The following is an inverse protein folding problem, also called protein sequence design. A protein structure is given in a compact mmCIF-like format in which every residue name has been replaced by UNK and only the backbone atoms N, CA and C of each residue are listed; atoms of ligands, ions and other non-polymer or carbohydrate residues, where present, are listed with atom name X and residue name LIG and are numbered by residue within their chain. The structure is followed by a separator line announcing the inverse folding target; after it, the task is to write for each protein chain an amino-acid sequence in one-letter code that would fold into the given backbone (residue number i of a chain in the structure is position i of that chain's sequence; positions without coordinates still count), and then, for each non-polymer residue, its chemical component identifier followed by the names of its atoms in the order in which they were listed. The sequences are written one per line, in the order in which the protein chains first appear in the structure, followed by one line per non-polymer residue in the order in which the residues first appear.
data_IF_979075301426
#
_entry.id   IF_979075301426
#
_cell.length_a   1.000
_cell.length_b   1.000
_cell.length_c   1.000
_cell.angle_alpha   90.00
_cell.angle_beta   90.00
_cell.angle_gamma   90.00
#
_symmetry.space_group_name_H-M   'P 1'
#
loop_
_entity.id
_entity.type
_entity.pdbx_description
1 polymer ?
#
# COMPACT_ATOMS: atom_id res chain seq x y z
N UNK A 1 15.66 -13.21 14.82
CA UNK A 1 14.85 -12.04 14.58
C UNK A 1 13.73 -12.06 14.38
N UNK A 2 12.84 -11.04 15.10
CA UNK A 2 11.78 -10.97 15.07
C UNK A 2 11.02 -10.72 13.83
N UNK A 3 10.13 -11.39 13.03
CA UNK A 3 9.17 -10.58 11.81
C UNK A 3 8.07 -9.70 11.99
N UNK A 4 7.73 -8.63 11.53
CA UNK A 4 6.43 -8.12 11.61
C UNK A 4 5.34 -9.29 12.18
N UNK A 5 4.88 -9.04 12.98
CA UNK A 5 3.26 -10.27 13.20
C UNK A 5 2.40 -9.76 12.04
N UNK A 6 2.34 -8.38 11.58
CA UNK A 6 1.43 -8.53 10.25
C UNK A 6 1.50 -9.01 9.04
N UNK A 7 2.67 -9.41 9.08
CA UNK A 7 2.52 -10.37 7.88
C UNK A 7 1.56 -11.31 7.68
N UNK A 8 0.52 -11.70 9.09
CA UNK A 8 0.45 -13.08 8.58
C UNK A 8 -1.54 -12.33 8.80
N UNK A 9 -1.31 -11.08 8.00
CA UNK A 9 -2.73 -10.67 7.90
C UNK A 9 -2.42 -10.24 5.82
N UNK A 10 -1.07 -10.63 5.56
CA UNK A 10 -0.83 -10.45 4.00
C UNK A 10 -1.51 -12.19 3.32
N UNK A 11 -2.55 -12.06 2.23
CA UNK A 11 -3.31 -12.12 1.41
C UNK A 11 -2.24 -12.46 0.09
N UNK A 12 -1.71 -13.58 0.28
CA UNK A 12 -0.47 -14.06 -0.88
C UNK A 12 -0.88 -14.08 -1.86
N UNK A 13 -2.57 -14.18 -1.98
CA UNK A 13 -3.57 -14.53 -3.83
C UNK A 13 -3.85 -13.11 -4.28
N UNK A 14 -3.45 -11.76 -3.44
CA UNK A 14 -4.36 -11.12 -3.63
C UNK A 14 -3.79 -10.13 -4.77
N UNK A 15 -4.73 -9.61 -5.13
CA UNK A 15 -4.34 -8.86 -6.65
C UNK A 15 -4.66 -7.66 -6.88
N UNK A 16 -4.10 -6.77 -7.56
CA UNK A 16 -4.48 -5.43 -7.28
C UNK A 16 -5.86 -5.16 -7.92
N UNK A 17 -6.25 -3.94 -7.51
CA UNK A 17 -7.50 -3.23 -7.70
C UNK A 17 -7.93 -2.63 -8.97
N UNK A 18 -6.46 -2.27 -9.77
CA UNK A 18 -6.41 -1.57 -10.73
C UNK A 18 -4.76 -1.23 -11.31
N UNK A 19 -4.50 -0.50 -11.67
CA UNK A 19 -3.33 0.17 -12.41
C UNK A 19 -2.74 1.60 -11.91
N UNK A 20 -4.27 2.31 -11.07
CA UNK A 20 -3.86 3.75 -10.76
C UNK A 20 -4.03 4.03 -9.86
N UNK A 21 -3.90 5.27 -8.84
CA UNK A 21 -3.91 5.36 -7.78
C UNK A 21 -5.58 6.42 -7.79
N UNK A 22 -6.92 5.31 -7.52
CA UNK A 22 -8.07 5.88 -7.49
C UNK A 22 -8.45 7.23 -7.34
N UNK A 23 -7.79 7.57 -5.92
CA UNK A 23 -7.82 8.33 -5.06
C UNK A 23 -6.83 9.39 -5.91
N UNK A 24 -6.12 9.22 -7.02
CA UNK A 24 -5.67 10.66 -7.38
C UNK A 24 -6.13 10.79 -8.54
N UNK A 25 -6.97 9.88 -9.56
CA UNK A 25 -7.62 10.34 -10.82
C UNK A 25 -8.98 10.87 -9.86
N UNK A 26 -9.52 10.60 -9.11
CA UNK A 26 -10.59 11.47 -8.45
C UNK A 26 -10.63 12.84 -7.80
N UNK A 27 -9.29 13.13 -7.24
CA UNK A 27 -9.04 14.26 -7.38
C UNK A 27 -8.55 15.00 -7.95
N UNK A 28 -7.57 14.60 -9.20
CA UNK A 28 -7.12 15.45 -10.12
C UNK A 28 -5.90 15.10 -9.86
N UNK A 29 -5.30 14.51 -8.94
CA UNK A 29 -3.89 14.80 -8.92
C UNK A 29 -3.00 13.69 -9.65
N UNK A 30 -1.61 13.82 -9.31
CA UNK A 30 -0.88 12.60 -10.02
C UNK A 30 0.14 12.09 -8.53
N UNK A 31 0.59 11.11 -9.22
CA UNK A 31 1.45 10.55 -8.49
C UNK A 31 2.61 10.12 -8.76
N UNK A 32 3.86 9.76 -7.65
CA UNK A 32 4.78 9.34 -8.19
C UNK A 32 5.26 8.07 -8.30
N UNK A 33 4.73 7.07 -7.37
CA UNK A 33 4.76 5.61 -7.26
C UNK A 33 3.77 4.85 -6.69
N UNK A 34 3.33 3.80 -7.09
CA UNK A 34 2.27 2.98 -6.48
C UNK A 34 2.47 1.76 -5.49
N UNK A 35 1.52 1.68 -4.60
CA UNK A 35 2.09 0.99 -3.70
C UNK A 35 0.37 -0.72 -3.59
N UNK A 36 0.32 -0.58 -3.49
CA UNK A 36 -0.54 -2.17 -3.18
C UNK A 36 -0.53 -2.51 -2.14
N UNK A 37 -1.93 -2.58 -1.21
CA UNK A 37 -2.35 -3.12 -0.09
C UNK A 37 -2.41 -4.75 -0.64
N UNK A 38 -1.31 -5.33 0.32
CA UNK A 38 -1.69 -6.56 0.64
C UNK A 38 -2.86 -7.66 1.21
N UNK A 39 -3.59 -6.50 2.15
CA UNK A 39 -4.27 -7.75 2.32
C UNK A 39 -6.13 -7.47 1.64
N UNK A 40 -5.92 -6.23 0.72
CA UNK A 40 -7.35 -6.43 -0.23
C UNK A 40 -7.03 -6.13 -1.37
N UNK A 41 -6.04 -5.55 -1.64
CA UNK A 41 -5.53 -5.51 -3.32
C UNK A 41 -5.45 -3.83 -3.69
N UNK A 42 -6.20 -2.73 -2.63
CA UNK A 42 -6.49 -1.63 -3.29
C UNK A 42 -5.03 -0.95 -3.36
N UNK A 43 -5.25 0.11 -4.60
CA UNK A 43 -3.87 0.27 -4.95
C UNK A 43 -3.82 1.95 -4.65
N UNK A 44 -2.81 2.59 -4.00
CA UNK A 44 -2.92 3.91 -3.53
C UNK A 44 -1.29 4.94 -3.72
N UNK A 45 -1.15 5.85 -4.24
CA UNK A 45 -0.38 6.79 -4.27
C UNK A 45 0.98 6.85 -2.82
N UNK A 46 2.45 6.61 -3.27
CA UNK A 46 3.13 6.40 -2.16
C UNK A 46 3.35 7.94 -1.49
N UNK A 47 3.86 7.79 -0.10
CA UNK A 47 4.27 9.16 0.43
C UNK A 47 4.90 10.17 0.28
N UNK A 48 5.31 9.89 -1.27
CA UNK A 48 6.13 11.22 -2.10
C UNK A 48 5.04 12.08 -3.09
N UNK A 49 3.93 11.08 -3.23
CA UNK A 49 3.09 11.33 -3.56
C UNK A 49 2.21 12.84 -2.72
N UNK A 50 1.11 14.06 -3.53
CA UNK A 50 0.82 14.52 -3.00
C UNK A 50 -0.08 14.04 -1.71
N UNK A 51 -1.45 13.48 -2.59
CA UNK A 51 -2.39 12.52 -2.13
C UNK A 51 -2.06 11.60 -0.63
N UNK A 52 -1.09 11.17 -0.91
CA UNK A 52 -0.73 9.75 0.04
C UNK A 52 -1.72 9.03 0.32
N UNK A 53 -2.16 8.29 -0.63
CA UNK A 53 -3.45 7.91 -0.83
C UNK A 53 -3.29 6.15 0.00
N UNK A 54 -2.17 5.59 0.01
CA UNK A 54 -2.23 4.23 0.39
C UNK A 54 -1.33 4.30 1.67
N UNK A 55 -0.72 5.41 2.49
CA UNK A 55 -0.89 5.30 3.71
C UNK A 55 -2.45 5.96 4.24
N UNK A 56 -3.34 6.87 3.86
CA UNK A 56 -4.56 7.12 3.98
C UNK A 56 -5.75 5.79 3.99
N UNK A 57 -5.11 4.82 3.21
CA UNK A 57 -6.12 3.63 3.11
C UNK A 57 -5.94 2.80 4.03
N UNK A 58 -4.57 2.77 4.97
CA UNK A 58 -3.75 2.43 6.08
C UNK A 58 -4.66 3.00 7.01
N UNK A 59 -5.29 4.19 7.34
CA UNK A 59 -5.46 5.04 8.38
C UNK A 59 -7.12 4.57 8.64
N UNK A 60 -8.06 4.41 6.97
CA UNK A 60 -9.23 4.41 6.92
C UNK A 60 -9.60 2.66 7.31
N UNK A 61 -8.36 1.73 7.14
CA UNK A 61 -9.43 0.09 6.69
C UNK A 61 -8.08 -0.23 7.88
N UNK A 62 -6.97 -0.02 8.46
CA UNK A 62 -6.33 -0.56 9.53
C UNK A 62 -5.19 -2.22 8.63
N UNK A 63 -5.30 -1.53 7.28
CA UNK A 63 -4.61 -2.70 6.89
C UNK A 63 -3.16 -2.58 6.72
N UNK A 64 -2.24 -2.97 6.98
CA UNK A 64 -0.54 -2.68 7.49
C UNK A 64 0.27 -2.39 6.69
N UNK A 65 -0.15 -3.68 5.48
CA UNK A 65 0.98 -4.01 5.25
C UNK A 65 0.66 -3.56 3.30
N UNK A 66 1.87 -2.79 3.06
CA UNK A 66 1.70 -2.58 1.33
C UNK A 66 3.10 -3.05 0.70
N UNK A 67 2.93 -2.78 -0.47
CA UNK A 67 3.89 -3.00 -1.60
C UNK A 67 4.08 -2.39 -2.21
N UNK A 68 5.74 -2.26 -3.53
CA UNK A 68 5.57 -1.44 -4.43
C UNK A 68 5.07 -1.98 -5.34
N UNK A 69 3.93 -1.88 -5.97
CA UNK A 69 3.28 -1.78 -6.83
C UNK A 69 3.90 -2.85 -8.46
N UNK A 70 4.82 -1.88 -8.87
CA UNK A 70 5.51 -2.16 -10.19
C UNK A 70 6.61 -3.57 -10.24
N UNK A 71 7.10 -3.20 -8.40
CA UNK A 71 8.35 -4.35 -8.64
C UNK A 71 8.00 -5.56 -7.44
N UNK A 72 7.19 -4.97 -6.62
CA UNK A 72 6.78 -6.17 -5.36
C UNK A 72 7.87 -6.54 -4.88
N UNK A 73 9.35 -5.84 -4.69
CA UNK A 73 10.64 -6.35 -3.96
C UNK A 73 10.56 -6.11 -2.65
N UNK A 74 9.91 -5.58 -2.34
CA UNK A 74 9.99 -5.10 -0.49
C UNK A 74 8.58 -4.91 -0.16
N UNK A 75 8.12 -5.01 1.41
CA UNK A 75 7.14 -4.95 1.97
C UNK A 75 7.31 -3.74 2.98
N UNK A 76 6.27 -3.44 3.10
CA UNK A 76 6.20 -1.97 4.35
C UNK A 76 5.11 -2.54 5.41
N UNK A 77 5.54 -1.84 6.19
CA UNK A 77 4.20 -2.43 7.46
C UNK A 77 3.94 -0.80 8.35
N UNK A 78 2.79 -0.14 8.24
CA UNK A 78 2.76 0.97 8.80
C UNK A 78 2.87 1.24 9.90
N UNK A 79 2.14 0.12 10.71
CA UNK A 79 2.51 0.44 12.06
C UNK A 79 3.74 0.17 13.10
N UNK A 80 4.59 -0.54 12.20
CA UNK A 80 5.98 -0.75 12.98
C UNK A 80 6.51 0.54 12.12
N UNK A 81 6.78 0.54 11.00
CA UNK A 81 7.14 1.85 10.06
C UNK A 81 8.46 1.01 9.66
N UNK A 82 8.27 0.11 9.20
CA UNK A 82 9.64 -0.76 8.88
C UNK A 82 9.26 -1.69 7.73
N UNK A 83 10.58 -2.24 6.96
CA UNK A 83 10.47 -2.78 5.91
C UNK A 83 10.32 -4.01 6.69
N UNK A 84 9.83 -5.35 5.71
CA UNK A 84 9.41 -6.35 6.14
C UNK A 84 10.20 -7.55 4.94
#
# INVERSE_FOLDING_TARGET
MAKCEHLKQVNVEVRPTGDVCQGCVEAGQRWVELRQCLVCGHVGCCDSSPGRHANRHFKDTGHPVMQAFKSGDWKWCYVHEEYM
#
